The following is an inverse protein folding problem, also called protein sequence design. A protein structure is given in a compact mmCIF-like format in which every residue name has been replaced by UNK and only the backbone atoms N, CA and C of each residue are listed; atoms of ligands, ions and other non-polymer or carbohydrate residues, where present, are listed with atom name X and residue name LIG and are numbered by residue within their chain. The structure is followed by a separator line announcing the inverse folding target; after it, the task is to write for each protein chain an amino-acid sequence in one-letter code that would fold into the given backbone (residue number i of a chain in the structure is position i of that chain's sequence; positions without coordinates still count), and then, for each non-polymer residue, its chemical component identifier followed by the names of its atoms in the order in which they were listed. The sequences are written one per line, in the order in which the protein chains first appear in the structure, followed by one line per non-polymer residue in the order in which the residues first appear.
data_IF_885361232821
#
_entry.id   IF_885361232821
#
_cell.length_a   1.000
_cell.length_b   1.000
_cell.length_c   1.000
_cell.angle_alpha   90.00
_cell.angle_beta   90.00
_cell.angle_gamma   90.00
#
_symmetry.space_group_name_H-M   'P 1'
#
loop_
_entity.id
_entity.type
_entity.pdbx_description
1 polymer ?
#
# COMPACT_ATOMS: atom_id res chain seq x y z
N UNK A 1 6.51 5.42 13.76
CA UNK A 1 6.59 5.10 12.47
C UNK A 1 6.72 6.44 11.51
N UNK A 2 7.54 6.62 10.32
CA UNK A 2 7.61 7.69 9.46
C UNK A 2 7.05 7.33 8.61
N UNK A 3 6.08 8.58 8.26
CA UNK A 3 5.04 8.01 6.99
C UNK A 3 5.39 9.15 5.95
N UNK A 4 5.27 8.88 4.54
CA UNK A 4 5.45 9.95 3.77
C UNK A 4 3.95 9.75 3.09
N UNK A 5 3.15 10.76 2.90
CA UNK A 5 1.99 11.29 2.03
C UNK A 5 2.73 12.21 0.87
N UNK A 6 2.15 11.62 -0.50
CA UNK A 6 1.88 12.13 -1.78
C UNK A 6 0.65 12.60 -1.54
N UNK A 7 1.19 13.91 -1.79
CA UNK A 7 0.02 14.87 -2.09
C UNK A 7 -0.74 15.50 -0.76
N UNK A 8 -0.86 16.76 -0.96
CA UNK A 8 -1.03 17.86 0.82
C UNK A 8 -2.94 18.04 0.19
N UNK A 9 -3.86 17.48 -0.61
CA UNK A 9 -4.92 17.97 -0.91
C UNK A 9 -5.59 17.51 0.45
N UNK A 10 -7.21 17.81 0.08
CA UNK A 10 -8.30 17.79 1.50
C UNK A 10 -8.55 16.60 1.77
N UNK A 11 -8.57 15.32 0.92
CA UNK A 11 -8.49 14.02 1.04
C UNK A 11 -7.14 13.68 2.10
N UNK A 12 -5.84 13.82 1.31
CA UNK A 12 -4.49 13.78 2.00
C UNK A 12 -4.63 14.08 3.20
N UNK A 13 -4.90 15.11 3.55
CA UNK A 13 -5.35 16.01 5.01
C UNK A 13 -6.16 15.37 6.02
N UNK A 14 -6.95 14.46 5.72
CA UNK A 14 -8.43 13.85 5.72
C UNK A 14 -7.28 12.47 6.76
N UNK A 15 -6.43 12.23 5.74
CA UNK A 15 -5.91 10.83 6.17
C UNK A 15 -4.52 10.96 6.95
N UNK A 16 -3.65 12.45 6.64
CA UNK A 16 -2.91 12.86 7.77
C UNK A 16 -3.70 13.42 8.89
N UNK A 17 -4.75 13.35 9.14
CA UNK A 17 -5.24 13.43 10.46
C UNK A 17 -5.61 12.65 11.31
N UNK A 18 -5.73 11.40 10.66
CA UNK A 18 -6.25 10.50 11.54
C UNK A 18 -4.69 9.57 11.62
N UNK A 19 -3.83 9.56 11.19
CA UNK A 19 -2.77 9.10 11.38
C UNK A 19 -1.51 10.42 12.32
N UNK A 20 -1.51 11.58 12.31
CA UNK A 20 -1.31 12.47 13.58
C UNK A 20 -1.42 12.05 14.90
N UNK A 21 -3.22 11.87 14.85
CA UNK A 21 -3.60 11.38 15.97
C UNK A 21 -3.40 10.36 16.73
N UNK A 22 -2.82 9.68 15.51
CA UNK A 22 -2.31 7.85 16.40
C UNK A 22 -0.94 7.92 16.76
N UNK A 23 -0.34 9.76 16.73
CA UNK A 23 1.40 9.97 16.98
C UNK A 23 2.35 9.49 15.84
N UNK A 24 1.63 9.01 14.34
CA UNK A 24 2.80 8.99 13.29
C UNK A 24 3.69 10.57 13.55
N UNK A 25 5.06 10.14 12.38
CA UNK A 25 5.98 10.86 12.29
C UNK A 25 5.11 11.65 10.70
N UNK A 26 4.88 12.12 10.16
CA UNK A 26 4.27 12.36 9.09
C UNK A 26 4.51 13.59 7.88
N UNK A 27 5.42 13.57 7.07
CA UNK A 27 5.90 14.01 6.04
C UNK A 27 5.46 13.93 5.01
N UNK A 28 4.66 15.58 3.97
CA UNK A 28 3.80 15.43 2.76
C UNK A 28 4.62 15.94 1.69
N UNK A 29 3.65 15.33 0.49
CA UNK A 29 4.75 16.33 -0.99
C UNK A 29 3.48 16.77 -1.26
N UNK A 30 3.95 17.90 -2.17
CA UNK A 30 3.12 18.25 -3.41
C UNK A 30 3.59 19.04 -4.15
N UNK A 31 3.18 19.23 -5.76
CA UNK A 31 2.84 20.15 -6.56
C UNK A 31 3.57 21.75 -6.11
N UNK A 32 3.94 22.55 -7.25
CA UNK A 32 4.87 24.12 -6.94
C UNK A 32 3.45 24.68 -6.99
N UNK A 33 2.13 24.41 -7.95
CA UNK A 33 0.84 24.96 -7.91
C UNK A 33 -0.21 23.87 -7.58
N UNK A 34 -0.52 24.00 -6.09
CA UNK A 34 -1.94 22.77 -5.77
C UNK A 34 -2.93 23.29 -6.65
N UNK A 35 -3.45 22.59 -7.13
CA UNK A 35 -4.73 22.88 -7.38
C UNK A 35 -6.48 22.06 -6.54
N UNK A 36 -5.79 22.61 -5.29
CA UNK A 36 -7.20 21.83 -4.41
C UNK A 36 -7.86 23.13 -4.45
N UNK A 37 -9.12 22.69 -4.24
CA UNK A 37 -10.25 23.54 -4.30
C UNK A 37 -10.82 23.47 -2.92
N UNK A 38 -10.82 22.77 -2.29
CA UNK A 38 -11.14 22.82 -0.17
C UNK A 38 -10.02 23.18 0.43
N UNK A 39 -9.70 24.60 0.29
CA UNK A 39 -8.10 24.90 0.32
C UNK A 39 -8.07 25.05 1.59
N UNK A 40 -9.39 25.30 2.78
CA UNK A 40 -9.68 25.72 4.05
C UNK A 40 -9.44 24.61 4.46
N UNK A 41 -9.39 23.58 4.38
CA UNK A 41 -9.29 22.32 4.81
C UNK A 41 -7.86 21.41 4.30
N UNK A 42 -7.27 21.90 3.59
CA UNK A 42 -6.25 21.77 2.67
C UNK A 42 -4.78 21.70 3.71
N UNK A 43 -3.27 21.12 3.67
CA UNK A 43 -2.40 20.99 4.63
C UNK A 43 -1.47 21.74 2.87
N UNK A 44 -1.95 21.34 1.81
CA UNK A 44 -1.34 22.06 0.71
C UNK A 44 -0.92 23.92 0.22
N UNK A 45 -1.45 24.12 1.41
CA UNK A 45 -1.72 25.70 1.83
C UNK A 45 -0.30 26.10 2.36
N UNK A 46 0.02 25.39 2.77
CA UNK A 46 1.42 25.57 3.31
C UNK A 46 2.61 25.85 2.04
N UNK A 47 2.45 25.49 0.80
CA UNK A 47 3.41 25.53 -0.76
C UNK A 47 3.04 26.85 -0.67
N UNK A 48 2.23 27.89 -0.33
CA UNK A 48 2.05 29.20 -1.30
C UNK A 48 2.36 30.02 0.12
N UNK A 49 1.42 29.71 1.31
CA UNK A 49 1.34 30.81 2.30
C UNK A 49 2.76 30.61 3.18
N UNK A 50 3.34 29.35 3.14
CA UNK A 50 4.35 29.03 3.98
C UNK A 50 4.18 28.05 5.58
N UNK A 51 2.70 27.86 5.52
CA UNK A 51 1.98 27.58 6.70
C UNK A 51 1.19 26.90 6.45
N UNK A 52 0.18 26.31 6.83
CA UNK A 52 -1.36 26.06 7.26
C UNK A 52 -1.47 25.06 8.11
N UNK A 53 -2.62 25.53 8.62
CA UNK A 53 -3.28 25.43 10.06
C UNK A 53 -4.87 24.32 9.30
N UNK A 54 -5.18 23.29 10.17
CA UNK A 54 -6.38 22.39 9.90
C UNK A 54 -6.26 21.47 10.85
N UNK A 55 -7.64 22.07 11.69
CA UNK A 55 -8.27 21.29 12.74
C UNK A 55 -6.91 21.94 14.04
N UNK A 56 -6.30 20.53 14.65
CA UNK A 56 -5.33 20.45 15.27
C UNK A 56 -3.47 20.29 14.61
N UNK A 57 -3.98 19.91 13.32
CA UNK A 57 -2.50 19.97 12.52
C UNK A 57 -2.15 21.30 12.51
N UNK A 58 -0.70 21.15 12.44
CA UNK A 58 -0.19 22.63 12.01
C UNK A 58 1.14 21.65 10.82
N UNK A 59 1.05 22.60 9.43
CA UNK A 59 1.64 22.39 8.72
C UNK A 59 2.78 23.27 8.13
N UNK A 60 4.21 23.06 7.63
CA UNK A 60 5.35 24.07 7.33
C UNK A 60 5.51 23.70 5.87
N UNK A 61 5.98 24.89 5.73
CA UNK A 61 7.07 24.48 3.97
C UNK A 61 8.09 24.07 4.52
N UNK A 62 8.80 23.05 3.84
CA UNK A 62 10.09 22.83 3.59
C UNK A 62 10.89 22.92 2.46
N UNK A 63 12.08 23.54 2.11
CA UNK A 63 12.91 23.56 1.48
C UNK A 63 14.14 22.71 1.14
N UNK A 64 14.44 21.98 2.06
CA UNK A 64 15.28 20.84 2.90
C UNK A 64 15.07 19.98 3.57
N UNK A 65 15.92 19.06 3.79
CA UNK A 65 15.79 18.30 5.13
C UNK A 65 16.22 18.63 6.12
N UNK A 66 16.75 19.52 6.61
CA UNK A 66 17.12 20.12 7.52
C UNK A 66 15.90 20.62 7.73
N UNK A 67 15.19 21.58 7.14
CA UNK A 67 14.42 21.84 7.93
C UNK A 67 12.95 21.24 7.70
N UNK A 68 12.91 20.31 6.96
CA UNK A 68 12.29 19.37 7.38
C UNK A 68 11.95 18.62 8.70
N UNK A 69 13.18 18.61 9.19
CA UNK A 69 13.94 17.60 10.48
C UNK A 69 13.25 18.47 11.60
N UNK A 70 13.74 20.28 11.41
CA UNK A 70 12.99 20.95 12.42
C UNK A 70 11.78 20.98 12.62
N UNK A 71 10.73 21.30 11.65
CA UNK A 71 9.14 21.06 11.34
C UNK A 71 8.79 19.83 11.87
N UNK A 72 9.18 18.47 11.47
CA UNK A 72 9.20 17.46 12.51
C UNK A 72 9.36 17.25 14.11
N UNK A 73 10.45 17.68 14.72
CA UNK A 73 10.95 17.90 15.64
C UNK A 73 10.11 18.65 16.63
N UNK A 74 9.32 19.51 16.36
CA UNK A 74 8.39 20.04 16.93
C UNK A 74 6.58 19.21 17.29
N UNK A 75 6.91 17.89 16.62
CA UNK A 75 5.41 17.78 16.13
C UNK A 75 4.61 18.58 15.31
N UNK A 76 5.38 19.06 13.99
CA UNK A 76 4.70 19.74 13.28
C UNK A 76 4.77 18.91 11.84
N UNK A 77 3.88 18.98 10.60
CA UNK A 77 4.21 18.33 9.23
C UNK A 77 4.91 19.33 8.53
N UNK A 78 5.82 18.84 7.73
CA UNK A 78 6.47 19.32 6.83
C UNK A 78 6.20 19.24 5.55
N UNK A 79 5.70 20.27 4.60
CA UNK A 79 5.16 19.76 3.18
C UNK A 79 6.57 20.12 2.31
N UNK A 80 6.63 19.46 1.32
CA UNK A 80 7.85 20.12 0.49
C UNK A 80 7.40 19.84 -1.01
N UNK A 81 7.61 20.77 -1.51
CA UNK A 81 7.56 20.58 -3.54
C UNK A 81 8.34 19.80 -3.96
N UNK A 82 7.33 18.50 -4.07
CA UNK A 82 8.17 16.98 -4.67
C UNK A 82 7.65 16.30 -5.16
N UNK A 83 7.25 16.85 -6.62
CA UNK A 83 6.03 15.34 -7.26
C UNK A 83 6.58 14.72 -7.63
N UNK A 84 7.84 14.02 -7.47
CA UNK A 84 8.44 13.07 -7.48
C UNK A 84 8.68 12.38 -6.56
N UNK A 85 8.49 12.38 -5.00
CA UNK A 85 8.78 11.97 -3.69
C UNK A 85 10.00 11.67 -3.67
N UNK A 86 11.09 12.29 -4.03
CA UNK A 86 12.32 11.88 -3.70
C UNK A 86 12.80 12.23 -2.59
N UNK A 87 12.13 12.64 -1.62
CA UNK A 87 12.30 13.08 -0.40
C UNK A 87 12.49 11.57 0.51
N UNK A 88 12.14 10.62 0.00
CA UNK A 88 11.55 9.14 0.47
C UNK A 88 13.16 8.70 0.48
N UNK A 89 14.47 9.19 -0.42
CA UNK A 89 15.55 8.82 -0.35
C UNK A 89 16.26 9.04 0.90
N UNK A 90 15.76 9.81 1.46
CA UNK A 90 16.57 10.71 2.85
C UNK A 90 15.66 11.04 3.87
N UNK A 91 14.64 10.26 4.02
CA UNK A 91 13.81 10.57 4.60
C UNK A 91 13.28 8.88 5.07
N UNK A 92 13.60 8.04 4.23
CA UNK A 92 13.20 6.35 4.46
C UNK A 92 11.84 6.50 5.22
N UNK A 93 10.85 6.57 4.55
CA UNK A 93 9.60 6.43 5.77
C UNK A 93 9.09 4.45 5.46
N UNK A 94 8.90 4.57 6.64
CA UNK A 94 8.25 3.34 7.07
C UNK A 94 6.93 2.62 6.27
N UNK A 95 6.16 3.94 5.95
CA UNK A 95 4.38 3.90 5.22
C UNK A 95 4.80 4.83 4.03
N UNK A 96 4.85 4.60 2.85
CA UNK A 96 3.84 5.42 2.16
C UNK A 96 2.39 5.48 1.28
N UNK A 97 1.76 6.84 1.55
CA UNK A 97 0.69 6.70 0.90
C UNK A 97 0.72 7.40 0.20
N UNK A 98 0.02 7.29 -1.18
CA UNK A 98 -0.01 7.82 -2.28
C UNK A 98 -1.75 8.23 -2.48
N UNK A 99 -1.82 9.39 -2.05
CA UNK A 99 -2.49 10.14 -1.86
C UNK A 99 -3.33 11.53 -3.02
N UNK A 100 -2.41 11.01 -4.05
CA UNK A 100 -2.49 12.26 -4.90
C UNK A 100 -3.99 12.30 -5.52
N UNK A 101 -4.56 10.77 -5.53
CA UNK A 101 -6.10 10.93 -6.89
C UNK A 101 -5.86 10.93 -7.86
N UNK A 102 -5.03 10.62 -8.61
CA UNK A 102 -4.83 11.07 -10.19
C UNK A 102 -5.37 10.14 -10.79
N UNK A 103 -6.72 8.86 -10.05
CA UNK A 103 -6.69 8.08 -11.04
C UNK A 103 -6.15 6.82 -11.65
N UNK A 104 -4.85 7.02 -11.82
CA UNK A 104 -4.19 6.49 -12.55
C UNK A 104 -2.57 6.71 -11.73
N UNK A 105 -1.74 5.22 -11.61
CA UNK A 105 -0.61 5.09 -11.29
C UNK A 105 0.36 6.38 -11.92
N UNK A 106 0.98 7.05 -11.05
CA UNK A 106 2.07 8.31 -11.51
C UNK A 106 3.30 7.29 -11.63
N UNK A 107 3.87 6.44 -10.98
CA UNK A 107 5.06 6.10 -10.79
C UNK A 107 5.50 5.30 -9.45
N UNK A 108 4.59 5.38 -8.85
CA UNK A 108 4.27 4.34 -7.35
C UNK A 108 4.85 3.01 -7.46
N UNK A 109 5.50 2.47 -7.17
CA UNK A 109 6.01 0.81 -6.95
C UNK A 109 6.07 0.88 -5.46
N UNK A 110 5.76 -1.07 -5.44
CA UNK A 110 5.43 -1.45 -3.97
C UNK A 110 6.84 -1.56 -3.81
N UNK A 111 7.55 -1.61 -3.79
CA UNK A 111 8.98 -1.06 -3.43
C UNK A 111 9.55 -0.06 -3.14
N UNK A 112 8.49 1.11 -2.85
CA UNK A 112 9.25 2.66 -2.73
C UNK A 112 9.51 2.85 -1.20
N UNK A 113 8.50 1.92 -0.01
CA UNK A 113 8.64 1.77 1.00
C UNK A 113 8.32 0.05 0.87
N UNK A 114 8.83 0.23 3.08
CA UNK A 114 8.31 -1.32 3.33
C UNK A 114 7.18 -1.68 3.13
N UNK A 115 6.33 -0.51 3.29
CA UNK A 115 4.34 -0.73 2.94
C UNK A 115 4.38 0.23 2.08
N UNK A 116 2.86 0.17 0.95
CA UNK A 116 2.72 1.13 0.42
C UNK A 116 1.50 0.78 0.36
N UNK A 117 0.68 2.03 0.30
CA UNK A 117 -0.93 2.72 0.28
C UNK A 117 -1.25 2.94 -0.89
N UNK A 118 -2.04 2.42 -1.70
CA UNK A 118 -2.77 3.35 -3.04
C UNK A 118 -3.42 3.65 -2.30
N UNK A 119 -4.27 5.14 -2.31
CA UNK A 119 -5.57 5.58 -2.18
C UNK A 119 -6.68 5.80 -3.51
N UNK A 120 -7.68 5.10 -3.22
CA UNK A 120 -8.37 5.15 -4.48
C UNK A 120 -8.20 4.44 -6.02
N UNK A 121 -8.50 4.61 -7.17
CA UNK A 121 -8.91 3.98 -8.11
C UNK A 121 -7.15 4.48 -9.11
N UNK A 122 -7.06 3.87 -9.91
CA UNK A 122 -5.97 3.61 -10.82
C UNK A 122 -4.34 2.93 -10.18
N UNK A 123 -4.88 2.52 -8.73
CA UNK A 123 -3.75 0.92 -8.30
C UNK A 123 -4.42 -0.20 -7.76
N UNK A 124 -3.14 -1.20 -7.82
CA UNK A 124 -3.82 -2.78 -7.67
C UNK A 124 -3.09 -3.30 -6.80
N UNK A 125 -4.02 -3.35 -6.20
CA UNK A 125 -3.30 -4.58 -4.29
C UNK A 125 -2.17 -5.69 -5.03
N UNK A 126 -1.02 -5.59 -4.31
CA UNK A 126 -0.38 -6.63 -4.85
C UNK A 126 0.49 -6.54 -6.27
N UNK A 127 0.31 -5.69 -6.55
CA UNK A 127 0.76 -4.97 -8.11
C UNK A 127 1.61 -3.75 -7.96
N UNK A 128 0.82 -2.43 -7.80
CA UNK A 128 1.48 -0.95 -7.47
C UNK A 128 2.00 -0.68 -6.19
N UNK A 129 1.28 -1.67 -5.22
CA UNK A 129 1.20 -1.32 -3.60
C UNK A 129 0.85 -2.40 -3.07
N UNK A 130 0.68 -2.50 -1.48
CA UNK A 130 0.49 -3.59 -0.52
C UNK A 130 -0.84 -3.85 -0.29
N UNK A 131 -1.65 -2.70 -0.65
CA UNK A 131 -3.48 -2.30 -0.39
C UNK A 131 -3.68 -1.33 -0.62
N UNK A 132 -5.03 -1.28 -0.98
CA UNK A 132 -5.35 -0.25 -1.92
C UNK A 132 -6.71 0.23 -0.90
N UNK A 133 -6.99 2.01 -1.00
CA UNK A 133 -8.13 2.45 0.35
C UNK A 133 -9.31 2.78 -0.67
N UNK A 134 -10.62 2.40 -0.28
CA UNK A 134 -11.72 2.92 -1.24
C UNK A 134 -12.10 4.16 -1.00
N UNK A 135 -12.34 5.09 -2.18
CA UNK A 135 -12.69 6.10 -2.11
C UNK A 135 -13.72 6.45 -2.89
N UNK A 136 -14.72 5.64 -3.56
CA UNK A 136 -16.08 6.01 -3.53
C UNK A 136 -17.05 5.88 -2.37
N UNK A 137 -17.55 6.63 -2.50
CA UNK A 137 -18.54 7.41 -1.17
C UNK A 137 -19.71 6.13 -1.68
N UNK A 138 -20.12 5.09 -0.64
CA UNK A 138 -21.22 4.05 0.09
C UNK A 138 -20.47 2.54 0.89
N UNK A 139 -20.97 1.71 0.97
CA UNK A 139 -20.88 0.87 1.81
C UNK A 139 -19.39 0.10 2.04
N UNK A 140 -18.44 0.95 0.90
CA UNK A 140 -17.23 0.18 1.31
C UNK A 140 -16.00 1.52 1.49
N UNK A 141 -16.31 3.02 1.60
CA UNK A 141 -15.98 4.01 1.63
C UNK A 141 -14.62 3.55 2.72
N UNK A 142 -13.30 3.94 2.38
CA UNK A 142 -12.70 3.81 3.47
C UNK A 142 -12.03 2.34 3.54
N UNK A 143 -12.74 1.58 3.13
CA UNK A 143 -12.32 -0.43 3.14
C UNK A 143 -10.77 -0.47 2.41
N UNK A 144 -10.13 -1.31 3.27
CA UNK A 144 -8.48 -1.57 2.98
C UNK A 144 -8.92 -3.03 1.67
N UNK A 145 -8.82 -2.78 0.74
CA UNK A 145 -8.30 -3.65 -0.30
C UNK A 145 -7.33 -4.37 -0.57
N UNK A 146 -7.06 -5.77 -0.10
CA UNK A 146 -6.08 -6.59 0.14
C UNK A 146 -5.82 -7.25 -1.41
N UNK A 147 -6.34 -7.09 -1.81
CA UNK A 147 -6.10 -7.78 -3.65
C UNK A 147 -7.32 -7.12 -4.55
N UNK A 148 -6.48 -6.61 -5.48
CA UNK A 148 -6.97 -5.73 -6.32
C UNK A 148 -7.38 -4.40 -6.78
N UNK A 149 -8.34 -3.56 -7.20
CA UNK A 149 -8.41 -2.12 -7.06
C UNK A 149 -9.53 -1.59 -6.68
N UNK A 150 -9.48 -0.35 -6.05
CA UNK A 150 -10.54 0.45 -5.77
C UNK A 150 -11.71 0.59 -7.38
N UNK A 151 -12.60 0.73 -6.99
CA UNK A 151 -14.22 1.09 -7.61
C UNK A 151 -13.68 2.14 -8.79
N UNK A 152 -13.73 2.07 -10.23
CA UNK A 152 -13.25 2.90 -10.96
C UNK A 152 -13.96 4.16 -10.78
N UNK A 153 -13.32 5.20 -11.19
CA UNK A 153 -13.79 6.57 -11.56
C UNK A 153 -14.83 6.57 -12.17
N UNK A 154 -15.96 6.93 -11.62
CA UNK A 154 -17.51 6.90 -12.51
C UNK A 154 -17.94 8.19 -13.41
N UNK A 155 -16.56 9.40 -13.18
CA UNK A 155 -16.46 10.68 -13.13
C UNK A 155 -18.12 11.57 -12.99
N UNK A 156 -18.78 10.68 -12.74
CA UNK A 156 -20.40 11.38 -11.49
C UNK A 156 -20.18 11.83 -10.23
N UNK A 157 -19.95 13.46 -9.56
CA UNK A 157 -19.75 13.40 -7.70
C UNK A 157 -20.81 12.77 -7.07
N UNK A 158 -20.16 12.65 -6.19
CA UNK A 158 -21.61 12.23 -5.16
C UNK A 158 -22.59 12.91 -4.76
N UNK A 159 -23.37 12.63 -4.97
CA UNK A 159 -25.09 13.44 -4.69
C UNK A 159 -24.77 14.11 -2.89
N UNK A 160 -25.37 15.80 -3.47
CA UNK A 160 -24.85 16.25 -1.84
C UNK A 160 -26.36 16.87 -1.68
N UNK A 161 -27.67 17.11 -1.18
CA UNK A 161 -28.74 17.84 -1.06
C UNK A 161 -29.35 17.45 -2.50
N UNK A 162 -29.22 16.25 -2.96
CA UNK A 162 -30.04 15.94 -4.51
C UNK A 162 -29.17 16.51 -5.89
N UNK A 163 -28.26 17.45 -5.55
CA UNK A 163 -27.09 17.90 -7.09
C UNK A 163 -26.18 17.03 -6.92
N UNK A 164 -25.48 16.54 -7.68
CA UNK A 164 -24.23 15.80 -8.51
C UNK A 164 -23.40 17.09 -8.96
N UNK A 165 -23.47 17.24 -10.47
CA UNK A 165 -22.71 17.36 -11.14
C UNK A 165 -22.86 19.05 -11.14
N UNK A 166 -24.03 19.75 -10.76
CA UNK A 166 -24.55 21.08 -10.74
C UNK A 166 -24.01 21.83 -9.67
N UNK A 167 -23.17 21.05 -8.45
CA UNK A 167 -22.45 21.37 -7.60
C UNK A 167 -20.81 21.80 -7.46
N UNK A 168 -20.53 21.44 -8.49
CA UNK A 168 -18.82 21.70 -9.27
C UNK A 168 -19.00 23.09 -10.05
N UNK A 169 -18.18 23.81 -9.51
CA UNK A 169 -17.89 25.19 -10.36
C UNK A 169 -16.68 24.90 -11.37
N UNK A 170 -16.91 25.45 -12.49
CA UNK A 170 -15.99 24.70 -14.08
C UNK A 170 -15.36 25.63 -14.46
N UNK A 171 -14.21 25.99 -14.93
CA UNK A 171 -13.65 27.02 -15.46
C UNK A 171 -14.36 27.17 -16.99
N UNK A 172 -14.52 28.36 -17.24
CA UNK A 172 -15.26 28.65 -18.36
C UNK A 172 -14.11 28.72 -19.75
N UNK A 173 -13.24 28.98 -19.46
CA UNK A 173 -11.79 29.03 -20.70
C UNK A 173 -10.55 28.93 -19.96
N UNK A 174 -9.49 28.82 -20.44
CA UNK A 174 -8.43 27.96 -20.25
C UNK A 174 -7.87 29.76 -19.77
N UNK A 175 -7.01 30.22 -18.77
CA UNK A 175 -6.58 31.44 -18.21
C UNK A 175 -5.85 30.93 -17.03
N UNK A 176 -6.08 32.12 -16.69
CA UNK A 176 -5.90 32.49 -15.01
C UNK A 176 -7.40 32.62 -14.18
N UNK A 177 -7.57 32.51 -13.20
CA UNK A 177 -8.59 32.28 -12.44
C UNK A 177 -8.94 33.51 -11.43
N UNK A 178 -10.00 34.62 -11.62
CA UNK A 178 -10.26 35.41 -10.70
C UNK A 178 -11.77 35.03 -9.91
N UNK A 179 -11.38 34.36 -9.15
CA UNK A 179 -12.87 34.45 -7.49
C UNK A 179 -13.52 35.72 -7.69
N UNK A 180 -14.45 35.72 -8.08
CA UNK A 180 -15.78 36.86 -7.23
C UNK A 180 -16.37 36.85 -6.14
N UNK A 181 -16.26 35.28 -5.72
CA UNK A 181 -17.17 35.09 -4.09
C UNK A 181 -16.11 34.20 -3.53
N UNK A 182 -15.96 34.05 -2.21
CA UNK A 182 -14.89 33.60 -1.48
C UNK A 182 -15.78 32.03 -0.59
N UNK A 183 -14.76 31.56 0.01
CA UNK A 183 -15.31 30.10 0.81
C UNK A 183 -16.19 30.56 1.71
N UNK A 184 -17.18 29.79 1.94
CA UNK A 184 -18.32 30.49 2.73
C UNK A 184 -19.57 31.25 2.33
N UNK A 185 -19.26 32.04 1.46
CA UNK A 185 -20.52 32.95 0.71
C UNK A 185 -21.31 31.91 0.19
N UNK A 186 -22.85 32.81 0.74
CA UNK A 186 -23.89 31.99 0.00
C UNK A 186 -23.84 32.52 -1.58
N UNK A 187 -24.43 31.58 -2.73
CA UNK A 187 -25.09 32.38 -3.77
C UNK A 187 -25.59 31.99 -4.77
N UNK A 188 -26.61 32.54 -5.53
CA UNK A 188 -27.54 32.14 -6.04
C UNK A 188 -27.19 31.57 -7.42
N UNK A 189 -27.92 30.79 -7.53
CA UNK A 189 -28.00 29.89 -9.15
C UNK A 189 -28.13 31.22 -10.23
N UNK A 190 -26.93 30.83 -11.56
CA UNK A 190 -26.87 31.93 -12.25
C UNK A 190 -25.86 33.59 -11.69
N UNK A 191 -25.83 33.53 -10.43
CA UNK A 191 -24.97 34.54 -10.29
C UNK A 191 -22.94 34.37 -10.53
N UNK A 192 -22.02 34.78 -11.13
CA UNK A 192 -20.92 34.85 -11.56
C UNK A 192 -20.54 34.72 -10.04
N UNK A 193 -19.43 33.57 -9.98
CA UNK A 193 -18.85 33.14 -8.89
C UNK A 193 -17.24 33.71 -9.56
N UNK A 194 -16.86 33.30 -10.94
CA UNK A 194 -15.25 33.35 -11.04
C UNK A 194 -15.04 33.64 -12.20
N UNK A 195 -14.20 34.53 -12.76
CA UNK A 195 -13.77 34.54 -14.29
C UNK A 195 -12.71 33.87 -14.78
N UNK A 196 -12.69 33.41 -15.88
CA UNK A 196 -11.35 32.15 -15.57
C UNK A 196 -10.69 32.93 -17.44
N UNK A 197 -10.09 33.25 -17.97
CA UNK A 197 -9.79 32.78 -19.16
C UNK A 197 -10.14 34.80 -19.68
N UNK A 198 -10.77 35.51 -18.92
CA UNK A 198 -11.90 36.46 -19.55
C UNK A 198 -13.30 36.39 -19.77
N UNK A 199 -13.75 34.87 -19.26
CA UNK A 199 -14.84 34.54 -19.68
C UNK A 199 -15.75 33.79 -18.20
N UNK A 200 -16.87 34.99 -17.81
CA UNK A 200 -17.69 34.52 -16.71
C UNK A 200 -18.17 33.28 -16.42
N UNK A 201 -17.55 32.61 -15.11
CA UNK A 201 -18.23 31.17 -14.59
C UNK A 201 -19.51 31.58 -13.51
N UNK A 202 -20.68 30.90 -13.97
CA UNK A 202 -21.96 30.87 -13.49
C UNK A 202 -22.17 29.94 -12.64
N UNK A 203 -22.52 30.15 -10.97
CA UNK A 203 -23.47 29.31 -10.52
C UNK A 203 -24.27 28.29 -11.11
N UNK A 204 -24.17 26.91 -10.93
CA UNK A 204 -25.34 26.15 -11.72
C UNK A 204 -26.33 25.89 -10.50
N UNK A 205 -26.02 26.47 -9.56
CA UNK A 205 -27.43 25.72 -8.51
C UNK A 205 -26.47 27.03 -7.13
N UNK A 206 -27.96 26.90 -6.42
CA UNK A 206 -27.67 28.08 -5.25
C UNK A 206 -27.26 27.41 -3.84
N UNK A 207 -26.68 27.88 -2.89
CA UNK A 207 -25.68 27.53 -1.88
C UNK A 207 -24.64 27.65 -1.26
N UNK A 208 -23.87 27.21 -0.76
CA UNK A 208 -22.19 27.87 -0.07
C UNK A 208 -21.79 27.33 -0.77
N UNK A 209 -21.00 28.26 -1.45
CA UNK A 209 -19.69 27.92 -1.97
C UNK A 209 -18.45 28.00 -1.13
N UNK A 210 -18.07 26.01 -0.91
CA UNK A 210 -17.46 24.86 0.18
C UNK A 210 -15.90 25.50 -0.30
N UNK A 211 -16.11 25.11 -1.48
CA UNK A 211 -14.38 25.51 -2.48
C UNK A 211 -14.01 25.88 -3.63
N UNK A 212 -12.81 26.65 -3.18
CA UNK A 212 -12.74 27.64 -4.47
C UNK A 212 -11.36 27.80 -5.02
N UNK A 213 -10.67 27.50 -6.05
CA UNK A 213 -9.12 27.64 -6.39
C UNK A 213 -8.48 29.11 -5.50
N UNK A 214 -7.24 29.22 -5.91
CA UNK A 214 -6.70 30.55 -5.72
C UNK A 214 -6.90 31.09 -6.27
N UNK A 215 -6.83 32.28 -6.43
CA UNK A 215 -6.92 33.43 -7.39
C UNK A 215 -5.18 33.57 -8.24
N UNK A 216 -5.51 34.03 -9.56
CA UNK A 216 -4.38 33.70 -10.55
C UNK A 216 -3.70 32.17 -11.01
N UNK A 217 -4.15 31.02 -10.37
CA UNK A 217 -4.20 29.85 -10.44
C UNK A 217 -4.56 29.32 -12.22
N UNK A 218 -3.35 28.89 -12.57
CA UNK A 218 -3.51 28.44 -13.87
C UNK A 218 -4.65 27.50 -14.16
N UNK A 219 -5.66 27.52 -14.67
CA UNK A 219 -7.17 26.34 -15.42
C UNK A 219 -6.69 26.11 -16.74
N UNK A 220 -7.67 24.97 -17.32
CA UNK A 220 -7.60 24.86 -18.51
C UNK A 220 -9.11 24.85 -18.60
N UNK A 221 -10.04 24.61 -19.64
CA UNK A 221 -11.33 24.80 -19.84
C UNK A 221 -11.83 23.50 -19.12
N UNK A 222 -13.06 23.23 -18.28
CA UNK A 222 -13.39 22.72 -17.66
C UNK A 222 -12.90 22.28 -16.98
N UNK A 223 -11.95 22.18 -16.24
CA UNK A 223 -11.51 21.75 -14.69
C UNK A 223 -12.04 22.16 -13.59
N UNK A 224 -12.03 21.69 -12.83
CA UNK A 224 -13.13 22.02 -11.71
C UNK A 224 -12.32 23.06 -10.81
N UNK A 225 -12.93 24.19 -11.07
CA UNK A 225 -12.23 25.37 -9.71
C UNK A 225 -13.23 25.43 -8.37
N UNK A 226 -14.18 24.85 -8.25
CA UNK A 226 -14.95 25.19 -6.94
C UNK A 226 -15.59 23.95 -6.99
N UNK A 227 -16.60 24.38 -5.73
CA UNK A 227 -17.69 23.70 -5.51
C UNK A 227 -18.52 24.35 -4.38
N UNK A 228 -19.56 24.01 -4.75
CA UNK A 228 -21.07 24.65 -3.82
C UNK A 228 -21.57 23.64 -3.28
N UNK A 229 -22.05 23.50 -1.98
CA UNK A 229 -23.08 22.76 -0.65
C UNK A 229 -24.31 22.98 -0.59
N UNK A 230 -25.22 22.34 -1.25
CA UNK A 230 -26.39 22.32 -0.92
C UNK A 230 -27.15 22.71 0.50
N UNK A 231 -26.65 21.97 1.03
CA UNK A 231 -26.92 21.92 2.89
C UNK A 231 -26.98 23.40 3.29
N UNK A 232 -25.88 24.04 2.73
CA UNK A 232 -25.65 25.74 3.25
C UNK A 232 -25.21 25.99 4.91
N UNK A 233 -24.11 24.60 5.35
CA UNK A 233 -23.62 24.92 6.51
C UNK A 233 -22.95 25.14 6.35
N UNK A 234 -21.90 26.39 7.35
CA UNK A 234 -20.99 27.44 6.90
C UNK A 234 -19.23 26.64 7.46
N UNK A 235 -20.06 25.78 8.61
CA UNK A 235 -19.18 24.50 9.05
C UNK A 235 -18.48 23.65 8.23
N UNK A 236 -19.12 23.23 6.93
CA UNK A 236 -18.44 22.61 6.83
C UNK A 236 -17.71 22.94 5.29
N UNK A 237 -17.41 24.00 5.54
CA UNK A 237 -15.65 24.89 4.77
C UNK A 237 -14.80 24.37 5.43
N UNK A 238 -14.77 24.76 6.98
CA UNK A 238 -13.29 24.53 7.37
C UNK A 238 -13.34 23.17 8.34
N UNK A 239 -14.01 22.01 7.94
CA UNK A 239 -13.98 21.06 8.66
C UNK A 239 -13.66 19.93 7.78
N UNK A 240 -12.71 19.28 8.05
CA UNK A 240 -12.33 17.71 7.70
C UNK A 240 -13.67 16.73 6.79
N UNK A 241 -14.04 16.80 5.81
CA UNK A 241 -14.75 16.00 5.41
C UNK A 241 -14.86 13.87 6.15
N UNK A 242 -16.90 13.87 6.07
CA UNK A 242 -16.93 12.59 6.37
C UNK A 242 -15.74 11.63 5.76
N UNK A 243 -15.93 11.85 4.50
CA UNK A 243 -15.26 11.29 3.54
C UNK A 243 -13.59 11.00 3.63
N UNK A 244 -13.20 11.94 4.00
CA UNK A 244 -11.49 12.31 4.25
C UNK A 244 -11.54 11.53 5.76
N UNK A 245 -12.55 11.50 6.56
CA UNK A 245 -12.18 10.74 7.79
C UNK A 245 -12.34 9.63 7.41
N UNK A 246 -13.71 8.97 6.47
CA UNK A 246 -12.96 7.33 6.63
C UNK A 246 -11.93 7.07 5.65
N UNK A 247 -11.67 7.36 4.69
CA UNK A 247 -10.07 6.96 3.99
C UNK A 247 -9.43 6.85 5.20
N UNK A 248 -8.94 8.15 5.74
CA UNK A 248 -8.22 8.37 6.74
C UNK A 248 -7.86 7.09 7.86
N UNK A 249 -9.23 6.92 7.99
CA UNK A 249 -9.60 5.38 9.04
C UNK A 249 -9.19 4.39 7.81
N UNK A 250 -9.02 4.06 7.17
CA UNK A 250 -8.88 2.93 5.96
C UNK A 250 -6.95 2.63 5.91
N UNK A 251 -6.73 3.84 5.75
CA UNK A 251 -5.26 4.22 5.88
C UNK A 251 -4.36 3.91 7.30
N UNK A 252 -5.25 4.56 8.25
CA UNK A 252 -4.94 3.74 9.84
C UNK A 252 -5.18 2.58 9.81
N UNK A 253 -5.86 1.95 9.81
CA UNK A 253 -6.35 0.55 9.95
C UNK A 253 -4.96 -0.11 8.97
N UNK A 254 -4.70 0.06 7.76
CA UNK A 254 -3.69 -0.72 7.12
C UNK A 254 -2.53 -0.31 7.51
N UNK A 255 -2.19 0.94 8.14
CA UNK A 255 -1.10 0.70 8.83
C UNK A 255 -0.83 0.46 10.35
N UNK A 256 -1.96 0.24 11.03
CA UNK A 256 -1.64 -0.67 12.18
C UNK A 256 -2.05 -2.08 11.94
N UNK A 257 -2.05 -2.73 11.03
CA UNK A 257 -1.82 -3.71 10.56
C UNK A 257 -0.82 -4.13 10.12
N UNK A 258 0.26 -3.46 9.21
CA UNK A 258 1.80 -3.68 9.09
C UNK A 258 2.30 -3.34 10.47
N UNK A 259 2.16 -2.22 11.21
CA UNK A 259 3.04 -1.98 12.52
C UNK A 259 2.92 -3.91 13.67
N UNK A 260 1.80 -4.52 13.31
CA UNK A 260 1.61 -5.65 14.16
C UNK A 260 2.47 -6.71 13.62
N UNK A 261 3.03 -6.41 12.03
CA UNK A 261 3.62 -7.55 11.19
C UNK A 261 4.92 -7.22 11.53
N UNK A 262 5.58 -5.80 11.07
CA UNK A 262 7.06 -5.63 10.81
C UNK A 262 7.43 -6.39 12.08
N UNK A 263 9.06 -6.45 11.55
CA UNK A 263 9.65 -7.31 12.55
C UNK A 263 9.48 -8.23 13.44
N UNK A 264 8.08 -8.51 13.03
CA UNK A 264 7.90 -10.22 13.85
C UNK A 264 7.72 -11.63 13.27
N UNK A 265 7.66 -11.30 11.89
CA UNK A 265 8.10 -12.70 10.74
C UNK A 265 8.84 -12.42 10.09
N UNK A 266 9.44 -13.74 9.62
CA UNK A 266 10.11 -14.07 8.14
C UNK A 266 9.72 -14.48 7.16
N UNK A 267 10.50 -14.42 6.06
CA UNK A 267 10.27 -15.57 4.87
C UNK A 267 11.08 -16.38 4.57
N UNK A 268 11.22 -17.52 4.29
CA UNK A 268 11.75 -18.78 3.65
C UNK A 268 11.12 -19.25 1.94
N UNK A 269 12.09 -19.21 1.26
CA UNK A 269 11.97 -19.51 0.18
C UNK A 269 12.72 -21.07 0.05
N UNK A 270 11.98 -21.82 -0.62
CA UNK A 270 12.62 -23.26 -0.61
C UNK A 270 12.85 -23.55 -2.36
N UNK A 271 14.48 -23.57 -2.18
CA UNK A 271 14.76 -23.89 -4.34
C UNK A 271 15.70 -24.72 -3.93
N UNK A 272 15.49 -25.77 -3.04
CA UNK A 272 16.78 -26.80 -3.24
C UNK A 272 15.72 -28.64 -3.86
N UNK A 273 14.96 -28.26 -4.32
CA UNK A 273 14.15 -29.52 -5.08
C UNK A 273 15.16 -29.61 -6.22
N UNK A 274 15.52 -31.62 -6.24
CA UNK A 274 15.98 -32.15 -7.45
C UNK A 274 15.52 -32.14 -8.80
N UNK A 275 14.13 -31.81 -8.76
CA UNK A 275 13.29 -31.17 -9.80
C UNK A 275 13.05 -32.43 -10.74
N UNK A 276 13.33 -33.62 -10.39
CA UNK A 276 13.83 -35.14 -11.05
C UNK A 276 12.68 -35.38 -11.77
N UNK A 277 11.48 -35.50 -11.97
CA UNK A 277 10.44 -35.69 -12.91
C UNK A 277 10.24 -34.41 -13.94
N UNK A 278 11.30 -33.14 -13.80
CA UNK A 278 11.08 -32.08 -14.49
C UNK A 278 12.18 -32.62 -15.60
N UNK A 279 13.14 -33.91 -15.51
CA UNK A 279 14.27 -34.00 -16.08
C UNK A 279 16.05 -32.97 -15.78
N UNK A 280 15.82 -32.33 -14.47
CA UNK A 280 16.36 -31.66 -13.80
C UNK A 280 16.36 -29.97 -14.60
N UNK A 281 17.35 -29.58 -13.88
CA UNK A 281 17.33 -27.76 -13.99
C UNK A 281 15.98 -27.17 -13.79
N UNK A 282 14.72 -27.73 -13.24
CA UNK A 282 13.25 -27.15 -12.92
C UNK A 282 13.23 -25.41 -13.17
N UNK A 283 13.99 -25.17 -12.24
CA UNK A 283 14.21 -23.90 -11.43
C UNK A 283 14.72 -22.31 -12.29
N UNK A 284 15.96 -22.96 -13.42
CA UNK A 284 15.88 -22.13 -14.83
C UNK A 284 15.20 -22.37 -16.13
N UNK A 285 14.13 -22.89 -15.74
CA UNK A 285 13.31 -23.11 -16.73
C UNK A 285 12.35 -21.94 -17.19
N UNK A 286 11.95 -21.29 -18.30
CA UNK A 286 11.72 -20.24 -18.36
C UNK A 286 9.94 -20.37 -18.55
N UNK A 287 9.51 -19.38 -17.66
CA UNK A 287 7.91 -19.44 -17.83
C UNK A 287 7.57 -17.91 -17.65
N UNK A 288 6.91 -17.03 -18.18
CA UNK A 288 6.57 -16.22 -19.19
C UNK A 288 7.89 -15.31 -19.21
N UNK A 289 8.64 -15.87 -19.82
CA UNK A 289 10.26 -15.30 -20.69
C UNK A 289 10.97 -15.17 -19.33
N UNK A 290 10.84 -15.72 -18.08
CA UNK A 290 11.64 -15.86 -17.12
C UNK A 290 12.14 -16.97 -16.38
N UNK A 291 13.22 -16.80 -15.21
CA UNK A 291 13.78 -18.14 -14.76
C UNK A 291 12.53 -18.44 -13.75
N UNK A 292 12.05 -20.10 -13.52
CA UNK A 292 11.35 -20.20 -12.59
C UNK A 292 11.47 -19.92 -11.19
N UNK A 293 12.29 -19.15 -10.72
CA UNK A 293 12.79 -18.73 -9.34
C UNK A 293 12.89 -17.45 -9.24
N UNK A 294 13.26 -16.92 -9.98
CA UNK A 294 13.08 -14.95 -10.32
C UNK A 294 11.43 -14.66 -9.93
N UNK A 295 10.33 -15.50 -9.97
CA UNK A 295 9.23 -15.30 -10.11
C UNK A 295 8.93 -15.10 -8.38
N UNK A 296 9.62 -15.30 -7.50
CA UNK A 296 9.32 -15.86 -6.12
C UNK A 296 10.61 -14.60 -5.65
N UNK A 297 11.58 -14.52 -5.70
CA UNK A 297 12.65 -13.48 -5.36
C UNK A 297 11.52 -12.40 -5.65
N UNK A 298 11.28 -11.77 -6.88
CA UNK A 298 10.41 -10.38 -7.38
C UNK A 298 9.61 -10.41 -6.63
N UNK A 299 8.82 -11.47 -5.66
CA UNK A 299 8.11 -11.36 -4.89
C UNK A 299 7.91 -11.19 -3.64
N UNK A 300 9.18 -11.54 -2.63
CA UNK A 300 9.43 -11.59 -1.94
C UNK A 300 10.01 -9.98 -1.82
N UNK A 301 10.61 -9.35 -2.64
CA UNK A 301 11.67 -7.95 -2.78
C UNK A 301 10.26 -6.59 -2.27
N UNK A 302 8.82 -7.24 -2.61
CA UNK A 302 7.73 -6.40 -2.11
C UNK A 302 7.64 -6.58 -0.19
N UNK A 303 7.88 -7.35 0.09
CA UNK A 303 7.82 -8.01 1.91
C UNK A 303 9.45 -7.21 2.30
N UNK A 304 10.07 -5.90 1.63
CA UNK A 304 11.56 -5.65 2.42
C UNK A 304 11.65 -5.59 3.54
N UNK A 305 10.62 -5.01 4.44
CA UNK A 305 9.81 -5.34 5.81
C UNK A 305 10.45 -6.40 6.72
N UNK A 306 10.81 -7.67 5.70
CA UNK A 306 10.53 -9.04 6.63
C UNK A 306 11.87 -9.83 6.36
N UNK A 307 12.76 -10.01 7.25
CA UNK A 307 13.72 -10.89 6.93
C UNK A 307 13.64 -12.19 6.07
N UNK A 308 14.32 -12.92 4.61
CA UNK A 308 14.01 -13.18 3.77
C UNK A 308 14.96 -14.17 3.63
N UNK A 309 15.11 -15.41 3.34
CA UNK A 309 15.85 -16.22 3.60
C UNK A 309 15.70 -17.43 2.11
N UNK A 310 16.56 -17.60 1.23
CA UNK A 310 16.52 -18.58 0.23
C UNK A 310 17.02 -19.68 0.62
N UNK A 311 16.65 -21.03 0.50
CA UNK A 311 17.39 -22.57 1.37
C UNK A 311 17.52 -22.92 -0.24
N UNK A 312 18.87 -22.90 -0.77
CA UNK A 312 19.46 -23.40 -1.67
C UNK A 312 20.86 -24.33 -2.21
N UNK A 313 21.09 -24.93 -3.25
CA UNK A 313 22.27 -25.55 -3.10
C UNK A 313 22.85 -25.07 -4.69
N UNK A 314 22.22 -24.22 -5.56
CA UNK A 314 22.67 -23.66 -6.42
C UNK A 314 23.09 -22.30 -6.31
N UNK A 315 24.32 -22.32 -6.56
CA UNK A 315 24.96 -20.70 -6.73
C UNK A 315 24.33 -19.59 -7.00
N UNK A 316 23.75 -19.85 -8.61
CA UNK A 316 23.55 -18.97 -8.91
C UNK A 316 22.28 -18.01 -8.84
N UNK A 317 21.67 -19.17 -8.27
CA UNK A 317 20.33 -18.79 -7.27
C UNK A 317 20.35 -17.99 -5.78
N UNK A 318 21.25 -18.35 -5.51
CA UNK A 318 21.87 -17.81 -3.83
C UNK A 318 22.79 -15.90 -4.45
N UNK A 319 22.98 -16.37 -5.75
CA UNK A 319 23.82 -14.74 -6.03
C UNK A 319 22.71 -14.01 -6.63
N UNK A 320 21.80 -14.34 -7.25
CA UNK A 320 20.49 -13.76 -7.30
C UNK A 320 19.56 -13.35 -6.80
N UNK A 321 19.65 -13.94 -5.15
CA UNK A 321 18.75 -13.61 -4.11
C UNK A 321 19.54 -12.52 -3.58
N UNK A 322 20.87 -13.19 -3.03
CA UNK A 322 21.99 -11.89 -2.38
C UNK A 322 21.79 -10.49 -2.90
N UNK A 323 21.50 -10.36 -4.19
CA UNK A 323 21.67 -9.22 -4.56
C UNK A 323 20.43 -8.24 -4.62
N UNK A 324 19.11 -9.28 -4.32
CA UNK A 324 17.75 -8.32 -3.51
C UNK A 324 17.91 -8.38 -2.22
N UNK A 325 18.90 -8.60 -1.30
CA UNK A 325 18.53 -8.85 -0.10
C UNK A 325 18.25 -9.88 0.97
N UNK A 326 18.12 -11.08 0.23
CA UNK A 326 17.76 -12.14 0.38
C UNK A 326 18.75 -12.96 0.60
N UNK A 327 18.69 -13.44 2.30
CA UNK A 327 19.67 -14.29 2.59
C UNK A 327 19.63 -15.55 2.36
N UNK A 328 20.98 -16.18 1.67
CA UNK A 328 21.05 -17.38 0.70
C UNK A 328 21.43 -18.31 2.47
N UNK A 329 20.74 -19.46 2.36
CA UNK A 329 21.43 -20.85 3.02
C UNK A 329 21.45 -21.91 2.24
N UNK A 330 22.83 -22.15 2.10
CA UNK A 330 23.13 -23.54 1.70
C UNK A 330 22.80 -24.60 1.94
N UNK A 331 21.90 -25.52 1.24
CA UNK A 331 21.93 -27.24 1.46
C UNK A 331 22.79 -27.34 0.10
N UNK A 332 23.16 -28.81 0.39
CA UNK A 332 24.41 -29.10 -0.11
C UNK A 332 23.93 -31.12 -0.47
N UNK A 333 22.89 -31.65 0.46
CA UNK A 333 22.33 -32.53 0.32
C UNK A 333 20.89 -32.49 0.40
N UNK A 334 20.34 -32.04 -0.41
CA UNK A 334 18.57 -32.48 -0.90
C UNK A 334 18.44 -33.33 -1.36
N UNK A 335 18.96 -34.74 -1.36
CA UNK A 335 18.68 -35.62 -1.32
C UNK A 335 17.82 -36.62 -0.10
N UNK A 336 18.51 -35.63 1.08
CA UNK A 336 17.95 -36.14 2.16
C UNK A 336 16.65 -35.09 2.36
N UNK A 337 15.78 -34.83 1.65
CA UNK A 337 14.26 -34.47 1.10
C UNK A 337 14.37 -33.33 2.14
N UNK A 338 12.75 -32.60 1.86
CA UNK A 338 12.55 -31.46 2.04
C UNK A 338 12.61 -31.07 3.61
N UNK A 339 12.64 -31.94 4.59
CA UNK A 339 12.69 -31.69 5.99
C UNK A 339 14.38 -31.01 6.56
N UNK A 340 15.22 -31.51 5.44
CA UNK A 340 16.13 -30.85 5.94
C UNK A 340 16.28 -29.47 5.10
N UNK A 341 15.36 -29.18 4.24
CA UNK A 341 15.48 -27.44 3.67
C UNK A 341 14.78 -26.45 4.69
N UNK A 342 13.38 -27.19 5.27
CA UNK A 342 12.88 -26.79 6.17
C UNK A 342 13.48 -26.26 7.91
N UNK A 343 14.20 -27.12 7.92
CA UNK A 343 15.00 -26.94 9.39
C UNK A 343 16.00 -26.28 9.35
N UNK A 344 16.85 -26.12 7.83
CA UNK A 344 18.31 -24.88 7.68
C UNK A 344 17.02 -23.76 7.19
N UNK A 345 16.33 -23.30 6.90
CA UNK A 345 15.82 -22.48 6.93
C UNK A 345 15.27 -21.62 8.13
N UNK A 346 14.63 -22.87 8.76
CA UNK A 346 14.13 -22.15 10.37
C UNK A 346 15.48 -21.73 11.14
N UNK A 347 16.35 -22.73 11.04
CA UNK A 347 17.40 -22.41 12.36
C UNK A 347 18.32 -21.13 11.41
N UNK A 348 18.03 -20.62 10.48
CA UNK A 348 18.98 -19.51 9.92
C UNK A 348 18.26 -18.42 10.03
N UNK A 349 16.84 -18.16 10.28
CA UNK A 349 15.32 -17.19 10.73
C UNK A 349 15.78 -17.23 12.32
N UNK A 350 16.23 -18.29 13.13
CA UNK A 350 16.22 -18.26 14.23
C UNK A 350 17.59 -17.50 14.66
N UNK A 351 18.56 -17.73 14.06
CA UNK A 351 19.67 -17.33 14.33
C UNK A 351 20.15 -15.72 14.14
N UNK A 352 19.34 -15.10 12.91
CA UNK A 352 19.71 -14.13 12.40
C UNK A 352 18.39 -12.88 13.20
N UNK A 353 17.22 -13.81 14.21
CA UNK A 353 16.79 -13.36 15.11
C UNK A 353 17.79 -12.96 16.16
N UNK A 354 18.37 -14.06 16.96
CA UNK A 354 18.56 -14.23 18.02
C UNK A 354 20.24 -12.76 17.80
N UNK A 355 20.85 -13.19 16.87
CA UNK A 355 22.10 -12.17 16.73
C UNK A 355 21.58 -10.61 16.37
N UNK A 356 20.30 -10.24 16.33
CA UNK A 356 19.63 -8.96 16.18
C UNK A 356 19.07 -8.67 17.71
N UNK A 357 19.25 -9.68 18.62
CA UNK A 357 18.78 -9.45 20.13
C UNK A 357 17.31 -9.11 19.98
N UNK A 358 16.85 -10.13 19.03
CA UNK A 358 15.36 -9.70 18.96
C UNK A 358 14.37 -11.36 18.89
N UNK A 359 14.79 -12.47 19.33
CA UNK A 359 14.28 -13.53 19.74
C UNK A 359 12.98 -13.64 19.82
N UNK A 360 12.55 -13.07 21.10
CA UNK A 360 10.91 -13.05 21.36
C UNK A 360 10.05 -12.67 20.46
N UNK A 361 10.30 -11.29 19.36
CA UNK A 361 9.88 -10.85 18.49
C UNK A 361 9.69 -11.75 17.69
N UNK A 362 10.02 -12.61 17.19
CA UNK A 362 9.99 -13.88 16.00
C UNK A 362 8.15 -14.48 16.18
N UNK A 363 7.44 -14.27 15.63
CA UNK A 363 6.31 -14.66 16.04
C UNK A 363 5.72 -15.66 14.64
N UNK A 364 6.30 -15.98 13.24
CA UNK A 364 6.28 -17.14 12.69
C UNK A 364 7.02 -16.45 11.59
N UNK A 365 7.06 -18.12 10.59
CA UNK A 365 7.59 -18.29 9.33
C UNK A 365 6.44 -18.45 8.25
N UNK A 366 6.62 -17.74 7.07
CA UNK A 366 6.18 -18.08 5.73
C UNK A 366 7.05 -18.83 5.01
N UNK A 367 6.97 -20.17 4.71
CA UNK A 367 7.71 -20.83 3.70
C UNK A 367 7.30 -20.90 2.52
N UNK A 368 7.79 -20.56 1.66
CA UNK A 368 7.57 -20.40 0.15
C UNK A 368 8.18 -21.43 -0.56
N UNK A 369 7.83 -22.07 -1.86
CA UNK A 369 7.73 -22.16 -2.95
C UNK A 369 8.73 -21.91 -4.21
N UNK A 370 9.34 -22.47 -5.06
CA UNK A 370 9.74 -21.72 -6.08
C UNK A 370 8.96 -22.11 -7.37
N UNK A 371 8.30 -22.74 -7.47
CA UNK A 371 7.90 -23.68 -8.48
C UNK A 371 6.20 -23.30 -8.47
N UNK A 372 5.72 -22.51 -8.03
CA UNK A 372 4.41 -21.95 -7.96
C UNK A 372 4.67 -20.56 -8.65
N UNK A 373 4.84 -20.06 -10.29
CA UNK A 373 5.22 -19.30 -10.44
C UNK A 373 3.71 -18.44 -10.75
N UNK A 374 2.74 -19.04 -10.30
CA UNK A 374 0.88 -17.89 -10.52
C UNK A 374 0.56 -17.43 -8.55
N UNK A 375 1.58 -17.54 -7.84
CA UNK A 375 1.11 -17.16 -6.53
C UNK A 375 1.63 -15.73 -6.42
N UNK A 376 -0.19 -14.97 -5.57
CA UNK A 376 0.18 -13.68 -6.04
C UNK A 376 0.70 -13.15 -4.84
N UNK A 377 1.58 -11.44 -4.80
CA UNK A 377 1.64 -10.99 -3.53
C UNK A 377 0.70 -10.45 -2.28
N UNK A 378 -0.60 -10.15 -3.31
CA UNK A 378 -1.27 -10.08 -2.33
C UNK A 378 -2.35 -11.36 -1.81
N UNK A 379 -1.69 -12.21 -1.90
CA UNK A 379 -2.34 -13.64 -1.31
C UNK A 379 -1.61 -13.76 -0.28
N UNK A 380 0.16 -13.58 -0.33
CA UNK A 380 0.93 -13.27 0.53
C UNK A 380 0.69 -12.18 2.01
N UNK A 381 0.39 -11.32 1.54
CA UNK A 381 0.18 -9.99 2.17
C UNK A 381 -1.31 -10.50 2.76
N UNK A 382 -2.24 -11.10 2.55
CA UNK A 382 -3.29 -11.60 2.78
C UNK A 382 -2.93 -12.98 3.88
N UNK A 383 -1.62 -13.91 3.85
CA UNK A 383 -1.43 -14.56 5.08
C UNK A 383 -0.91 -13.97 6.17
N UNK A 384 0.18 -13.01 6.18
CA UNK A 384 0.42 -12.30 6.93
C UNK A 384 -0.40 -11.95 7.93
N UNK A 385 -1.85 -11.12 7.08
CA UNK A 385 -2.48 -10.40 7.94
C UNK A 385 -3.41 -11.10 8.93
N UNK A 386 -3.49 -12.25 8.28
CA UNK A 386 -4.08 -13.38 8.80
C UNK A 386 -3.85 -13.42 10.26
N UNK A 387 -2.32 -14.12 9.62
CA UNK A 387 -1.51 -14.51 10.82
C UNK A 387 -0.97 -13.46 11.94
N UNK A 388 -1.39 -12.09 11.68
CA UNK A 388 -1.28 -11.01 12.94
C UNK A 388 -2.68 -11.24 13.74
N UNK A 389 -3.64 -11.50 13.29
CA UNK A 389 -5.12 -11.74 13.52
C UNK A 389 -5.27 -13.22 14.37
N UNK A 390 -4.51 -13.89 14.24
CA UNK A 390 -4.74 -15.57 14.50
C UNK A 390 -3.53 -15.62 15.25
N UNK A 391 -2.80 -15.40 16.31
CA UNK A 391 -1.35 -15.99 17.03
C UNK A 391 -1.79 -17.75 17.40
N UNK A 392 -0.75 -18.66 17.04
CA UNK A 392 -0.82 -19.69 17.08
C UNK A 392 -1.90 -20.52 16.25
N UNK A 393 -2.03 -20.13 15.38
CA UNK A 393 -2.78 -21.06 13.71
C UNK A 393 -1.71 -21.12 12.59
N UNK A 394 -1.98 -21.86 11.99
CA UNK A 394 -0.94 -22.30 10.85
C UNK A 394 -1.59 -21.61 9.80
N UNK A 395 -1.50 -20.95 8.60
CA UNK A 395 -2.08 -20.18 7.45
C UNK A 395 -1.31 -20.25 6.08
N UNK A 396 -2.15 -20.98 5.50
CA UNK A 396 -1.94 -21.47 4.36
C UNK A 396 -2.45 -20.39 3.17
N UNK A 397 -1.65 -20.42 2.18
CA UNK A 397 -3.17 -20.25 0.60
C UNK A 397 -3.82 -21.50 0.52
N UNK A 398 -5.05 -21.31 0.04
CA UNK A 398 -5.58 -22.95 -0.48
C UNK A 398 -6.81 -22.27 -1.03
N UNK A 399 -7.61 -23.70 -1.98
CA UNK A 399 -8.80 -23.10 -2.53
C UNK A 399 -9.91 -24.40 -2.02
N UNK A 400 -11.21 -24.47 -1.95
CA UNK A 400 -12.37 -24.67 -1.37
C UNK A 400 -12.09 -26.04 -0.20
N UNK A 401 -11.59 -25.68 0.43
CA UNK A 401 -10.87 -26.51 1.86
C UNK A 401 -9.60 -27.45 1.64
N UNK A 402 -8.76 -27.56 0.21
CA UNK A 402 -7.64 -27.68 0.52
C UNK A 402 -6.92 -27.21 0.58
N UNK A 403 -5.59 -27.02 1.08
CA UNK A 403 -4.60 -26.39 1.63
C UNK A 403 -3.28 -26.76 0.48
N UNK A 404 -2.39 -25.17 0.21
CA UNK A 404 -1.58 -25.17 -0.20
C UNK A 404 0.04 -24.67 -0.02
N UNK A 405 0.87 -24.19 -0.58
CA UNK A 405 1.72 -23.21 -0.40
C UNK A 405 1.28 -22.05 -1.13
N UNK A 406 1.77 -20.85 0.24
CA UNK A 406 2.69 -20.41 0.82
C UNK A 406 1.98 -21.17 2.22
N UNK A 407 2.91 -21.77 3.23
CA UNK A 407 2.13 -21.86 4.62
C UNK A 407 3.40 -21.07 5.61
N UNK A 408 2.39 -20.28 6.61
CA UNK A 408 2.92 -19.89 7.69
C UNK A 408 2.88 -20.29 8.87
N UNK A 409 3.66 -20.43 9.49
CA UNK A 409 4.16 -21.45 10.82
C UNK A 409 4.13 -20.61 12.18
N UNK A 410 3.26 -20.27 12.95
CA UNK A 410 3.41 -19.32 14.05
C UNK A 410 4.62 -20.33 14.68
N UNK A 411 5.34 -19.57 15.73
CA UNK A 411 6.68 -19.61 16.32
C UNK A 411 6.24 -21.09 17.13
N UNK A 412 5.45 -21.69 17.57
CA UNK A 412 4.69 -22.63 18.06
C UNK A 412 4.55 -23.67 17.74
N UNK A 413 4.94 -23.97 16.70
CA UNK A 413 5.30 -25.22 15.81
C UNK A 413 6.85 -25.39 15.07
N UNK A 414 7.62 -24.29 15.70
CA UNK A 414 9.25 -24.31 15.42
C UNK A 414 10.11 -25.81 15.95
N UNK A 415 9.45 -26.29 17.57
CA UNK A 415 9.95 -27.43 17.36
C UNK A 415 9.57 -28.75 16.84
N UNK A 416 8.25 -28.44 16.10
CA UNK A 416 7.62 -29.38 15.39
C UNK A 416 8.65 -29.95 14.25
N UNK A 417 8.92 -28.80 13.50
CA UNK A 417 9.67 -28.63 12.22
C UNK A 417 10.98 -28.61 12.41
N UNK A 418 11.54 -28.25 13.14
CA UNK A 418 13.16 -28.82 13.56
C UNK A 418 13.00 -30.55 14.20
N UNK A 419 11.80 -31.05 14.06
CA UNK A 419 12.24 -32.71 14.30
C UNK A 419 11.76 -33.21 13.34
N UNK A 420 11.38 -32.92 12.19
CA UNK A 420 11.27 -33.42 10.71
C UNK A 420 12.27 -33.73 9.94
N UNK A 421 11.92 -35.34 9.52
CA UNK A 421 13.03 -36.52 8.76
C UNK A 421 12.53 -36.47 7.80
N UNK A 422 13.63 -36.86 6.51
CA UNK A 422 13.17 -37.43 5.30
C UNK A 422 12.22 -36.82 4.51
N UNK A 423 11.51 -37.52 3.52
CA UNK A 423 11.10 -36.44 2.15
C UNK A 423 9.66 -36.17 2.47
N UNK A 424 9.02 -35.98 3.95
CA UNK A 424 7.99 -35.86 4.58
C UNK A 424 7.99 -33.88 5.05
N UNK A 425 7.18 -33.88 4.07
CA UNK A 425 7.06 -31.86 4.35
C UNK A 425 6.23 -31.45 5.85
N UNK A 426 5.78 -30.30 5.70
CA UNK A 426 5.33 -29.63 6.89
C UNK A 426 3.68 -30.58 7.14
N UNK A 427 3.10 -30.75 5.93
CA UNK A 427 1.62 -31.35 5.75
C UNK A 427 1.85 -32.13 7.02
N UNK A 428 2.45 -33.30 7.23
CA UNK A 428 2.33 -34.18 8.46
C UNK A 428 1.96 -33.52 9.70
N UNK A 429 2.30 -32.53 10.20
CA UNK A 429 2.07 -31.21 11.48
C UNK A 429 0.83 -30.41 11.20
N UNK A 430 0.48 -30.44 9.83
CA UNK A 430 -0.72 -29.97 9.47
C UNK A 430 -2.01 -30.67 9.78
N UNK A 431 -1.69 -32.14 9.60
CA UNK A 431 -1.96 -33.50 9.77
C UNK A 431 -3.05 -34.04 11.01
N UNK A 432 -1.75 -33.48 12.01
CA UNK A 432 -2.34 -33.40 13.15
C UNK A 432 -2.85 -32.26 13.91
N UNK A 433 -3.01 -31.00 13.38
CA UNK A 433 -3.35 -29.82 13.64
C UNK A 433 -4.79 -29.52 13.37
N UNK A 434 -5.25 -30.05 12.37
CA UNK A 434 -6.35 -29.23 11.44
C UNK A 434 -7.38 -28.29 11.77
N UNK A 435 -7.87 -28.53 13.07
CA UNK A 435 -8.67 -27.40 13.64
C UNK A 435 -8.06 -26.12 13.66
N UNK A 436 -6.38 -26.03 13.91
CA UNK A 436 -5.43 -25.07 13.83
C UNK A 436 -4.99 -24.64 12.45
N UNK A 437 -5.38 -25.19 11.12
CA UNK A 437 -5.61 -24.13 10.17
C UNK A 437 -6.06 -23.26 9.70
N UNK A 438 -6.01 -21.90 9.02
CA UNK A 438 -6.57 -21.29 8.20
C UNK A 438 -6.43 -20.99 6.99
N UNK A 439 -7.15 -21.23 6.20
CA UNK A 439 -7.36 -21.20 4.37
C UNK A 439 -7.14 -19.67 4.19
N UNK A 440 -6.40 -18.96 3.97
CA UNK A 440 -6.46 -18.04 2.61
C UNK A 440 -7.09 -18.35 1.33
N UNK A 441 -8.34 -17.81 1.28
CA UNK A 441 -8.44 -18.67 -0.01
C UNK A 441 -7.31 -17.77 -1.42
N UNK A 442 -7.11 -18.56 -2.46
CA UNK A 442 -6.14 -17.92 -3.61
C UNK A 442 -6.92 -18.81 -5.04
N UNK A 443 -6.47 -18.06 -6.35
CA UNK A 443 -7.25 -18.51 -6.94
C UNK A 443 -6.76 -19.83 -7.88
N UNK A 444 -7.05 -20.85 -8.45
CA UNK A 444 -6.70 -22.14 -8.89
C UNK A 444 -5.27 -22.15 -9.85
N UNK A 445 -5.28 -21.18 -10.31
CA UNK A 445 -4.01 -20.36 -11.16
C UNK A 445 -3.35 -20.11 -10.23
N UNK A 446 -2.63 -19.60 -8.78
CA UNK A 446 -2.19 -19.10 -8.45
C UNK A 446 -1.20 -21.20 -7.24
N UNK A 447 -2.17 -21.92 -6.90
CA UNK A 447 -1.77 -22.99 -6.89
C UNK A 447 -1.11 -24.63 -7.62
N UNK A 448 -0.88 -23.46 -8.94
CA UNK A 448 -0.27 -24.64 -9.56
C UNK A 448 1.27 -24.54 -9.71
N UNK A 449 1.53 -26.05 -9.31
CA UNK A 449 3.06 -26.33 -9.36
C UNK A 449 3.71 -26.67 -10.27
N UNK A 450 4.83 -26.37 -10.40
CA UNK A 450 5.48 -26.78 -12.21
C UNK A 450 6.41 -28.19 -12.07
N UNK A 451 5.61 -29.50 -12.29
CA UNK A 451 6.21 -30.13 -11.72
C UNK A 451 7.27 -31.16 -13.39
N UNK A 452 6.16 -30.85 -14.11
CA UNK A 452 6.89 -31.41 -15.46
C UNK A 452 6.98 -30.44 -16.36
N UNK A 453 7.66 -30.86 -17.33
CA UNK A 453 7.78 -29.62 -18.88
C UNK A 453 6.50 -29.62 -19.40
N UNK A 454 5.53 -30.38 -19.46
CA UNK A 454 4.00 -30.00 -19.88
C UNK A 454 3.30 -29.37 -19.66
N UNK A 455 3.97 -29.16 -17.81
CA UNK A 455 3.09 -27.90 -16.49
C UNK A 455 3.67 -26.33 -17.44
N UNK A 456 3.97 -26.53 -18.34
CA UNK A 456 4.74 -25.22 -18.36
C UNK A 456 3.69 -24.51 -19.62
N UNK A 457 3.12 -25.58 -20.34
CA UNK A 457 1.87 -25.37 -21.23
C UNK A 457 1.23 -24.68 -21.21
N UNK A 458 0.51 -24.73 -19.35
CA UNK A 458 -0.06 -23.99 -18.76
C UNK A 458 -0.23 -22.82 -18.47
N UNK A 459 0.90 -21.66 -18.28
CA UNK A 459 0.98 -21.11 -17.78
C UNK A 459 1.60 -19.71 -18.17
#
# INVERSE_FOLDING_TARGET
MKILIKGAGDLATGIASRLYGAGHQILMTEIAEPLTVRRTVALSRAVYEGCAEVEEMRAFRADSQEEAGEVLSRGDIPVIVDPEARCRRWFEPDVIVDAILAKKNLGTEITDAPFVIGVGPGFTAGNDCHCVVETKRGHTLGNVIWQGSAIPNTGVPGNVGGYTIERLIRASAAGKIEPRVKIGDFVEAGQVVAVTGGEPVYAQMSGIVRGMLQEGSAVTENLKIGDIDARAEISHCYTISDKARAIGGGVLEAVDRFALMQGRYAIVILAAGAGTRFGGDKLRALVREKPLYEHMLEKAEAFSSFPSFIVTGDRQIAEAAEKRGITAVQNREPERGIALSLRLGLQAVQRAFADAGREDRLRGILFSVCDQPGIETATMQRIFNTAALHPGSIICAGRSGKTGNPVLWDRRYFPGLAELTGDVGGRQIMDSHREQIRIVEAEAEELIDVDRREDLRSL
#
